data_IF_514634445406
#
_entry.id   IF_514634445406
#
_cell.length_a   1.000
_cell.length_b   1.000
_cell.length_c   1.000
_cell.angle_alpha   90.00
_cell.angle_beta   90.00
_cell.angle_gamma   90.00
#
_symmetry.space_group_name_H-M   'P 1'
#
loop_
_entity.id
_entity.type
_entity.pdbx_description
1 polymer ?
#
# COMPACT_ATOMS: atom_id res chain seq x y z
N UNK A 1 19.62 -14.24 -21.77
CA UNK A 1 19.72 -15.15 -20.98
C UNK A 1 18.60 -14.36 -20.19
N UNK A 2 17.19 -14.60 -19.98
CA UNK A 2 16.62 -14.32 -18.93
C UNK A 2 17.04 -14.64 -17.40
N UNK A 3 16.93 -14.03 -16.49
CA UNK A 3 17.21 -13.80 -15.43
C UNK A 3 16.07 -14.09 -14.38
N UNK A 4 16.22 -15.99 -13.77
CA UNK A 4 14.89 -16.01 -13.24
C UNK A 4 14.53 -15.12 -12.16
N UNK A 5 13.42 -14.80 -12.30
CA UNK A 5 13.04 -14.07 -11.46
C UNK A 5 12.46 -14.61 -10.28
N UNK A 6 13.16 -14.04 -8.82
CA UNK A 6 13.09 -15.13 -7.79
C UNK A 6 11.41 -14.77 -7.35
N UNK A 7 10.62 -15.77 -7.41
CA UNK A 7 9.46 -15.66 -6.96
C UNK A 7 9.11 -15.62 -5.37
N UNK A 8 9.82 -15.53 -4.49
CA UNK A 8 9.86 -15.93 -3.12
C UNK A 8 10.90 -15.00 -2.52
N UNK A 9 10.70 -13.12 -2.81
CA UNK A 9 10.96 -12.58 -1.78
C UNK A 9 9.99 -12.28 -1.10
N UNK A 10 10.20 -12.69 0.45
CA UNK A 10 8.98 -13.18 1.45
C UNK A 10 8.85 -11.22 1.77
N UNK A 11 7.29 -11.07 1.73
CA UNK A 11 6.67 -9.69 1.80
C UNK A 11 7.52 -9.07 3.31
N UNK A 12 7.67 -9.62 4.45
CA UNK A 12 7.91 -9.45 5.60
C UNK A 12 9.50 -9.20 6.05
N UNK A 13 10.46 -9.26 4.14
CA UNK A 13 11.66 -8.38 4.52
C UNK A 13 11.56 -7.13 3.98
N UNK A 14 13.13 -6.10 4.10
CA UNK A 14 12.84 -5.15 4.02
C UNK A 14 12.96 -5.10 1.92
N UNK A 15 13.47 -5.76 1.37
CA UNK A 15 13.60 -5.98 0.19
C UNK A 15 12.18 -6.29 -0.37
N UNK A 16 11.50 -7.20 -0.05
CA UNK A 16 10.00 -7.97 0.12
C UNK A 16 8.76 -6.20 0.22
N UNK A 17 9.12 -5.40 1.01
CA UNK A 17 8.21 -4.61 1.39
C UNK A 17 8.65 -3.53 -0.04
N UNK A 18 10.21 -3.15 -0.35
CA UNK A 18 10.34 -2.34 -1.50
C UNK A 18 9.50 -2.75 -2.69
N UNK A 19 9.86 -4.45 -3.19
CA UNK A 19 9.41 -4.48 -4.25
C UNK A 19 7.95 -5.01 -4.16
N UNK A 20 6.82 -5.12 -3.01
CA UNK A 20 5.72 -5.25 -2.96
C UNK A 20 4.91 -3.34 -3.25
N UNK A 21 5.77 -2.53 -2.80
CA UNK A 21 5.48 -1.00 -2.74
C UNK A 21 5.44 -0.64 -4.25
N UNK A 22 6.79 -0.75 -4.52
CA UNK A 22 7.19 -0.25 -6.18
C UNK A 22 6.12 -0.95 -7.40
N UNK A 23 5.52 -2.48 -7.05
CA UNK A 23 4.17 -3.09 -7.47
C UNK A 23 2.82 -2.10 -7.59
N UNK A 24 2.57 -1.90 -6.09
CA UNK A 24 1.08 -1.50 -5.31
C UNK A 24 0.86 -0.19 -5.76
N UNK A 25 2.27 0.70 -6.58
CA UNK A 25 2.18 2.09 -6.47
C UNK A 25 2.00 2.47 -8.02
N UNK A 26 2.52 1.08 -9.18
CA UNK A 26 1.62 0.75 -10.36
C UNK A 26 0.07 0.93 -10.57
N UNK A 27 -0.49 0.79 -9.56
CA UNK A 27 -2.13 1.33 -9.62
C UNK A 27 -2.94 2.16 -9.20
N UNK A 28 -2.07 3.46 -9.04
CA UNK A 28 -2.16 4.45 -8.69
C UNK A 28 -1.68 5.83 -9.69
N UNK A 29 -2.67 6.52 -10.30
CA UNK A 29 -2.03 7.92 -11.40
C UNK A 29 -1.94 8.85 -9.94
N UNK A 30 -2.79 8.99 -9.24
CA UNK A 30 -2.62 9.45 -7.81
C UNK A 30 -2.33 9.01 -6.57
N UNK A 31 -1.24 9.27 -5.61
CA UNK A 31 -1.69 8.64 -3.99
C UNK A 31 -1.24 9.72 -3.00
N UNK A 32 -2.38 9.86 -2.14
CA UNK A 32 -2.34 10.99 -1.60
C UNK A 32 -2.46 10.74 0.26
N UNK A 33 -1.53 10.17 0.65
CA UNK A 33 -1.94 9.92 2.06
C UNK A 33 -1.88 10.97 3.01
N UNK A 34 -2.56 11.10 4.26
CA UNK A 34 -3.03 12.12 4.95
C UNK A 34 -3.06 11.82 6.22
N UNK A 35 -1.87 12.14 7.07
CA UNK A 35 -1.88 11.56 8.64
C UNK A 35 -3.00 12.07 9.34
N UNK A 36 -3.96 11.88 9.81
CA UNK A 36 -4.95 12.17 10.48
C UNK A 36 -4.68 12.50 12.50
N UNK A 37 -3.69 11.19 12.55
CA UNK A 37 -3.18 11.15 13.80
C UNK A 37 -2.11 10.87 14.27
N UNK A 38 -1.54 10.79 15.67
CA UNK A 38 0.14 10.10 15.80
C UNK A 38 -0.03 10.13 17.46
N UNK A 39 0.05 8.53 17.68
CA UNK A 39 0.37 8.77 19.02
C UNK A 39 2.11 8.04 18.83
N UNK A 40 2.43 8.90 20.39
CA UNK A 40 3.97 8.18 20.41
C UNK A 40 4.15 7.93 22.05
N UNK A 41 4.81 6.87 21.63
CA UNK A 41 5.69 6.13 23.00
C UNK A 41 7.30 6.95 23.07
N UNK A 42 7.62 7.65 23.34
CA UNK A 42 8.91 7.97 23.70
C UNK A 42 9.87 7.11 24.71
N UNK A 43 9.05 5.87 25.43
CA UNK A 43 10.00 5.91 26.56
C UNK A 43 10.06 3.92 26.19
N UNK A 44 10.17 3.66 24.82
CA UNK A 44 9.53 2.74 23.99
C UNK A 44 10.26 2.71 22.08
N UNK A 45 10.96 4.25 22.17
CA UNK A 45 10.89 4.43 20.69
C UNK A 45 9.71 3.67 19.72
N UNK A 46 8.61 4.20 19.83
CA UNK A 46 7.75 3.49 19.34
C UNK A 46 6.49 4.79 18.64
N UNK A 47 5.57 4.57 17.70
CA UNK A 47 4.71 5.80 17.18
C UNK A 47 3.65 4.79 16.20
N UNK A 48 2.29 4.96 16.51
CA UNK A 48 1.11 4.10 16.10
C UNK A 48 0.79 5.81 15.25
N UNK A 49 0.50 5.70 13.43
CA UNK A 49 0.32 6.48 12.83
C UNK A 49 -1.25 6.13 12.18
N UNK A 50 -2.39 7.06 12.08
CA UNK A 50 -3.56 6.77 11.65
C UNK A 50 -3.95 7.61 10.22
N UNK A 51 -3.77 7.17 9.68
CA UNK A 51 -3.83 7.65 7.86
C UNK A 51 -5.01 7.40 7.34
N UNK A 52 -5.57 8.17 6.56
CA UNK A 52 -6.37 8.33 5.84
C UNK A 52 -5.58 8.28 4.06
N UNK A 53 -5.53 7.65 2.99
CA UNK A 53 -5.65 8.02 1.39
C UNK A 53 -6.71 7.69 0.45
N UNK A 54 -6.29 8.75 0.12
CA UNK A 54 -6.96 8.97 -0.87
C UNK A 54 -6.06 9.01 -2.58
N UNK A 55 -6.94 8.69 -3.88
CA UNK A 55 -5.71 8.35 -5.02
C UNK A 55 -7.15 7.92 -5.99
N UNK A 56 -6.20 7.75 -7.19
CA UNK A 56 -6.91 7.61 -8.48
C UNK A 56 -6.41 6.08 -9.11
N UNK A 57 -6.94 5.70 -9.45
CA UNK A 57 -6.29 4.23 -10.58
C UNK A 57 -5.38 4.61 -11.93
N UNK A 58 -4.71 3.83 -12.06
CA UNK A 58 -4.01 4.05 -13.10
C UNK A 58 -4.88 3.23 -14.40
N UNK A 59 -5.62 3.18 -14.45
CA UNK A 59 -6.69 2.69 -15.11
C UNK A 59 -6.81 3.40 -16.63
N UNK A 60 -6.61 2.62 -17.85
CA UNK A 60 -6.70 3.40 -19.47
C UNK A 60 -8.36 2.76 -18.81
N UNK A 61 -9.27 3.99 -19.33
CA UNK A 61 -10.98 3.77 -19.87
C UNK A 61 -11.81 3.67 -18.64
N UNK A 62 -10.88 4.31 -17.35
CA UNK A 62 -12.08 4.68 -15.93
C UNK A 62 -11.49 5.54 -15.40
N UNK A 63 -12.41 6.80 -15.20
CA UNK A 63 -11.91 7.91 -14.68
C UNK A 63 -12.46 7.93 -13.06
N UNK A 64 -13.41 6.61 -12.74
CA UNK A 64 -13.88 7.32 -11.60
C UNK A 64 -13.92 6.28 -10.44
N UNK A 65 -12.53 5.75 -10.80
CA UNK A 65 -11.68 4.52 -10.20
C UNK A 65 -10.74 5.03 -8.85
N UNK A 66 -11.80 5.57 -8.02
CA UNK A 66 -11.42 6.79 -7.03
C UNK A 66 -10.91 5.57 -5.75
N UNK A 67 -9.55 5.59 -5.72
CA UNK A 67 -9.07 5.10 -4.07
C UNK A 67 -9.13 5.94 -3.03
N UNK A 68 -10.10 5.21 -1.56
CA UNK A 68 -9.88 5.67 -0.65
C UNK A 68 -9.97 4.87 0.42
N UNK A 69 -8.97 4.64 1.69
CA UNK A 69 -8.64 3.85 2.68
C UNK A 69 -8.45 4.48 3.70
N UNK A 70 -8.31 3.73 4.97
CA UNK A 70 -7.75 3.86 6.22
C UNK A 70 -6.85 3.00 6.62
N UNK A 71 -5.75 3.63 7.58
CA UNK A 71 -4.53 2.76 8.26
C UNK A 71 -3.74 2.97 9.39
N UNK A 72 -3.90 1.97 10.24
CA UNK A 72 -3.44 2.73 11.08
C UNK A 72 -1.55 1.78 10.97
N UNK A 73 -0.70 2.71 11.02
CA UNK A 73 0.56 2.08 11.24
C UNK A 73 1.32 2.24 12.77
N UNK A 74 2.12 0.73 13.13
CA UNK A 74 2.77 0.83 14.16
C UNK A 74 4.16 0.37 13.49
N UNK A 75 4.86 1.93 14.72
CA UNK A 75 6.50 1.97 13.86
C UNK A 75 7.30 1.57 15.45
N UNK A 76 8.26 0.97 15.32
CA UNK A 76 9.45 0.66 16.34
C UNK A 76 10.50 1.47 15.47
N UNK A 77 11.47 2.31 16.21
CA UNK A 77 12.15 2.95 15.76
C UNK A 77 13.65 2.36 16.54
N UNK A 78 14.92 2.44 15.73
CA UNK A 78 15.95 2.94 16.82
C UNK A 78 16.35 3.78 17.75
N UNK A 79 17.14 3.42 18.87
CA UNK A 79 17.00 4.05 19.84
C UNK A 79 17.70 5.07 19.87
N UNK A 80 18.18 5.76 18.75
CA UNK A 80 18.55 7.20 18.12
C UNK A 80 17.59 7.73 17.39
N UNK A 81 16.04 7.20 17.34
CA UNK A 81 14.84 7.93 16.49
C UNK A 81 14.90 7.88 15.30
N UNK A 82 16.14 7.91 14.47
CA UNK A 82 16.48 7.93 12.77
C UNK A 82 15.54 6.93 11.77
N UNK A 83 15.89 5.64 12.63
CA UNK A 83 15.00 4.78 11.00
C UNK A 83 14.30 3.81 12.19
N UNK A 84 13.51 3.38 11.07
CA UNK A 84 12.30 2.29 11.75
C UNK A 84 13.05 0.64 11.59
N UNK A 85 13.05 0.20 12.73
CA UNK A 85 13.50 -1.31 12.92
C UNK A 85 12.18 -2.57 12.66
N UNK A 86 10.84 -1.90 12.90
CA UNK A 86 10.02 -2.95 12.65
C UNK A 86 8.72 -1.85 12.13
N UNK A 87 7.76 -2.29 11.34
CA UNK A 87 6.36 -1.77 10.65
C UNK A 87 5.36 -2.85 10.45
N UNK A 88 4.17 -2.43 11.19
CA UNK A 88 3.08 -3.24 10.94
C UNK A 88 1.82 -2.15 10.04
N UNK A 89 1.50 -2.63 9.52
CA UNK A 89 -0.05 -2.02 8.93
C UNK A 89 -1.34 -2.67 8.98
N UNK A 90 -2.09 -2.20 9.37
CA UNK A 90 -3.44 -2.55 9.53
C UNK A 90 -4.35 -1.84 8.51
N UNK A 91 -4.71 -1.76 7.69
CA UNK A 91 -5.50 -1.59 6.38
C UNK A 91 -6.93 -1.89 6.61
N UNK A 92 -7.80 -0.97 5.92
CA UNK A 92 -9.37 -1.35 5.88
C UNK A 92 -9.17 -2.24 5.13
N UNK A 93 -9.24 -3.70 4.76
CA UNK A 93 -9.09 -4.90 3.71
C UNK A 93 -10.18 -4.42 2.42
N UNK A 94 -11.44 -4.44 3.29
CA UNK A 94 -12.61 -3.76 2.47
C UNK A 94 -12.43 -2.90 1.24
N UNK A 95 -11.81 -1.82 1.87
CA UNK A 95 -11.43 -0.48 0.94
C UNK A 95 -10.88 -1.13 -0.18
N UNK A 96 -9.28 -2.05 0.14
CA UNK A 96 -8.49 -2.16 -0.91
C UNK A 96 -8.97 -3.40 -1.93
N UNK A 97 -10.03 -4.27 -1.45
CA UNK A 97 -10.02 -5.35 -2.08
C UNK A 97 -11.23 -5.01 -2.94
N UNK A 98 -11.95 -3.81 -2.86
CA UNK A 98 -13.55 -3.11 -3.49
C UNK A 98 -12.72 -2.48 -4.69
N UNK A 99 -11.35 -1.57 -4.28
CA UNK A 99 -10.58 -1.22 -5.58
C UNK A 99 -9.76 -1.71 -6.23
N UNK A 100 -9.17 -2.51 -5.91
CA UNK A 100 -8.51 -4.21 -6.77
C UNK A 100 -9.62 -4.77 -7.63
N UNK A 101 -11.14 -4.88 -7.00
CA UNK A 101 -12.22 -5.79 -7.62
C UNK A 101 -12.19 -4.59 -9.12
N UNK A 102 -12.72 -3.50 -9.38
CA UNK A 102 -12.64 -2.64 -9.75
C UNK A 102 -11.31 -2.35 -11.26
N UNK A 103 -10.25 -2.22 -10.64
CA UNK A 103 -9.08 -2.41 -11.43
C UNK A 103 -8.95 -3.27 -12.09
N UNK A 104 -9.16 -4.50 -11.69
CA UNK A 104 -9.16 -5.91 -12.02
C UNK A 104 -10.24 -5.99 -13.56
N UNK A 105 -11.74 -5.61 -12.75
CA UNK A 105 -12.67 -5.95 -14.12
C UNK A 105 -12.57 -4.77 -15.49
N UNK A 106 -11.75 -3.47 -15.11
CA UNK A 106 -11.53 -2.87 -15.86
C UNK A 106 -10.02 -3.06 -17.08
N UNK A 107 -9.53 -3.87 -16.47
CA UNK A 107 -8.20 -4.56 -17.20
C UNK A 107 -8.39 -5.62 -18.23
N UNK A 108 -9.34 -6.32 -17.75
CA UNK A 108 -9.69 -7.57 -18.34
C UNK A 108 -10.71 -7.17 -19.80
N UNK A 109 -10.70 -5.74 -19.62
CA UNK A 109 -12.02 -5.47 -20.73
C UNK A 109 -13.63 -6.02 -21.20
N UNK A 110 -13.95 -5.88 -21.39
CA UNK A 110 -15.65 -6.41 -21.74
C UNK A 110 -14.66 -8.09 -22.39
N UNK A 111 -15.38 -8.71 -21.91
CA UNK A 111 -15.25 -10.28 -22.13
C UNK A 111 -16.07 -9.94 -23.30
N UNK A 112 -15.46 -10.29 -24.36
CA UNK A 112 -15.75 -10.02 -25.73
C UNK A 112 -17.03 -11.20 -25.93
N UNK A 113 -17.84 -11.20 -25.48
CA UNK A 113 -19.69 -11.58 -25.34
C UNK A 113 -19.95 -12.50 -27.04
N UNK A 114 -18.85 -13.32 -27.17
CA UNK A 114 -19.50 -14.21 -28.39
C UNK A 114 -19.69 -15.64 -27.98
#
# INVERSE_FOLDING_TARGET
MPRKTDRNVEPKTVQGYVYFQAQAFTLFDTYKPKIIDIIVDESQFKAVICLNSEGTAAVRGITDATYKNQYVHTLSFTEDGKLIKEFDSFIDSAAILAFMGKVFAAAAGPEDGK
#
